data_IF_818265463211
#
_entry.id   IF_818265463211
#
_cell.length_a   1.000
_cell.length_b   1.000
_cell.length_c   1.000
_cell.angle_alpha   90.00
_cell.angle_beta   90.00
_cell.angle_gamma   90.00
#
_symmetry.space_group_name_H-M   'P 1'
#
loop_
_entity.id
_entity.type
_entity.pdbx_description
1 polymer ?
#
# COMPACT_ATOMS: atom_id res chain seq x y z
N UNK A 1 15.41 -29.79 -8.83
CA UNK A 1 14.45 -29.00 -10.02
C UNK A 1 13.43 -27.46 -9.21
N UNK A 2 14.08 -27.02 -8.74
CA UNK A 2 13.11 -25.75 -8.33
C UNK A 2 13.04 -24.56 -8.42
N UNK A 3 13.79 -24.08 -9.16
CA UNK A 3 14.54 -22.88 -9.77
C UNK A 3 13.78 -22.21 -10.25
N UNK A 4 12.42 -22.30 -11.04
CA UNK A 4 11.85 -21.66 -11.67
C UNK A 4 10.63 -20.78 -10.82
N UNK A 5 10.73 -21.32 -9.64
CA UNK A 5 9.21 -20.71 -8.80
C UNK A 5 9.97 -18.60 -8.59
N UNK A 6 11.49 -18.81 -8.25
CA UNK A 6 11.95 -18.13 -7.32
C UNK A 6 11.87 -16.69 -8.18
N UNK A 7 11.75 -17.19 -9.85
CA UNK A 7 11.94 -15.52 -10.57
C UNK A 7 10.93 -14.40 -10.37
N UNK A 8 9.71 -15.43 -10.65
CA UNK A 8 8.39 -15.17 -10.47
C UNK A 8 7.71 -14.45 -9.37
N UNK A 9 8.31 -15.48 -7.94
CA UNK A 9 7.89 -14.64 -7.05
C UNK A 9 8.55 -13.29 -6.79
N UNK A 10 9.81 -13.06 -6.95
CA UNK A 10 10.60 -12.43 -7.13
C UNK A 10 10.13 -10.86 -7.77
N UNK A 11 9.71 -11.21 -9.30
CA UNK A 11 8.71 -9.90 -9.93
C UNK A 11 7.85 -9.71 -9.49
N UNK A 12 6.79 -10.77 -8.80
CA UNK A 12 5.60 -10.12 -8.26
C UNK A 12 5.60 -9.19 -7.31
N UNK A 13 6.42 -9.68 -6.04
CA UNK A 13 7.08 -8.91 -4.85
C UNK A 13 7.18 -7.57 -5.42
N UNK A 14 7.95 -7.71 -6.54
CA UNK A 14 8.79 -6.11 -6.48
C UNK A 14 7.57 -5.22 -7.79
N UNK A 15 6.79 -5.87 -8.18
CA UNK A 15 5.65 -4.95 -9.11
C UNK A 15 4.69 -4.57 -8.16
N UNK A 16 4.34 -5.21 -6.58
CA UNK A 16 3.45 -5.21 -6.19
C UNK A 16 3.46 -4.08 -5.05
N UNK A 17 4.86 -4.09 -4.75
CA UNK A 17 5.66 -3.14 -4.03
C UNK A 17 5.88 -1.54 -4.76
N UNK A 18 5.91 -1.36 -5.77
CA UNK A 18 6.24 -0.43 -6.51
C UNK A 18 4.67 0.35 -6.98
N UNK A 19 3.56 -0.70 -7.11
CA UNK A 19 1.62 -0.44 -7.17
C UNK A 19 1.56 0.07 -5.76
N UNK A 20 2.25 -0.49 -4.64
CA UNK A 20 1.61 -0.21 -3.51
C UNK A 20 2.07 1.32 -3.31
N UNK A 21 3.36 1.53 -3.64
CA UNK A 21 4.11 2.92 -3.32
C UNK A 21 3.24 3.80 -4.43
N UNK A 22 2.96 3.68 -5.48
CA UNK A 22 2.00 4.32 -6.48
C UNK A 22 0.50 4.58 -5.87
N UNK A 23 -0.12 4.10 -5.15
CA UNK A 23 -0.93 3.97 -3.99
C UNK A 23 -1.11 5.48 -3.23
N UNK A 24 -0.22 4.64 -2.48
CA UNK A 24 0.28 5.41 -1.16
C UNK A 24 -0.02 7.17 -1.71
N UNK A 25 1.21 7.45 -3.11
CA UNK A 25 1.09 8.52 -3.56
C UNK A 25 -0.09 9.48 -4.11
N UNK A 26 -0.65 8.10 -4.62
CA UNK A 26 -2.12 8.80 -5.17
C UNK A 26 -3.17 9.40 -4.18
N UNK A 27 -3.06 8.46 -3.05
CA UNK A 27 -3.71 8.82 -1.63
C UNK A 27 -3.46 9.95 -1.17
N UNK A 28 -1.99 10.03 -0.98
CA UNK A 28 -1.62 11.29 -0.13
C UNK A 28 -1.90 12.55 -1.12
N UNK A 29 -2.09 12.60 -2.32
CA UNK A 29 -1.88 13.52 -3.22
C UNK A 29 -3.80 14.16 -3.15
N UNK A 30 -4.59 13.19 -3.25
CA UNK A 30 -5.88 12.82 -3.22
C UNK A 30 -6.18 14.03 -1.97
N UNK A 31 -5.75 13.66 -0.79
CA UNK A 31 -5.92 14.30 0.51
C UNK A 31 -5.13 15.74 0.62
N UNK A 32 -4.33 16.06 0.17
CA UNK A 32 -3.45 17.20 0.24
C UNK A 32 -4.48 18.06 -0.87
N UNK A 33 -5.10 17.61 -2.07
CA UNK A 33 -5.98 17.99 -3.08
C UNK A 33 -6.99 18.63 -2.16
N UNK A 34 -7.75 18.14 -1.37
CA UNK A 34 -8.72 18.37 -0.69
C UNK A 34 -8.43 18.99 0.64
N UNK A 35 -7.17 19.38 1.10
CA UNK A 35 -6.78 20.11 1.73
C UNK A 35 -6.80 19.48 3.35
N UNK A 36 -7.14 18.11 3.43
CA UNK A 36 -7.45 17.18 4.27
C UNK A 36 -6.43 17.01 4.91
N UNK A 37 -6.77 16.58 6.27
CA UNK A 37 -5.58 15.75 7.34
C UNK A 37 -5.60 14.21 7.11
N UNK A 38 -4.58 13.41 7.28
CA UNK A 38 -4.86 12.47 7.61
C UNK A 38 -5.66 11.67 7.98
N UNK A 39 -6.22 12.35 9.39
CA UNK A 39 -7.27 11.79 10.50
C UNK A 39 -8.61 11.91 9.76
N UNK A 40 -8.60 13.41 8.93
CA UNK A 40 -10.19 13.34 8.30
C UNK A 40 -10.80 13.01 7.07
N UNK A 41 -9.44 12.45 6.81
CA UNK A 41 -9.76 10.98 5.27
C UNK A 41 -10.18 9.94 6.16
N UNK A 42 -9.15 9.44 7.29
CA UNK A 42 -9.67 8.46 7.39
C UNK A 42 -11.10 8.16 8.19
N UNK A 43 -11.55 8.98 8.66
CA UNK A 43 -12.52 9.09 9.90
C UNK A 43 -13.35 9.15 7.95
N UNK A 44 -13.26 9.59 7.09
CA UNK A 44 -14.37 9.50 5.94
C UNK A 44 -14.44 8.49 5.30
N UNK A 45 -13.22 7.79 5.56
CA UNK A 45 -13.10 6.37 4.15
C UNK A 45 -13.29 5.02 5.27
N UNK A 46 -13.79 5.58 6.45
CA UNK A 46 -13.92 4.39 7.77
C UNK A 46 -12.43 3.57 8.22
N UNK A 47 -11.48 3.97 7.71
CA UNK A 47 -9.95 3.20 7.94
C UNK A 47 -9.48 3.66 9.28
N UNK A 48 -8.42 2.96 10.03
CA UNK A 48 -7.48 3.96 10.73
C UNK A 48 -6.82 4.92 10.29
N UNK A 49 -6.36 6.02 11.08
CA UNK A 49 -5.48 7.00 10.45
C UNK A 49 -4.06 6.82 10.43
N UNK A 50 -4.11 5.72 11.54
CA UNK A 50 -2.23 4.84 11.70
C UNK A 50 -1.88 4.33 10.17
N UNK A 51 -3.42 3.41 9.31
CA UNK A 51 -3.53 2.41 8.30
C UNK A 51 -3.51 3.67 6.97
N UNK A 52 -3.77 4.81 7.20
CA UNK A 52 -3.41 5.74 6.11
C UNK A 52 -1.85 5.75 6.51
N UNK A 53 -1.26 6.21 7.54
CA UNK A 53 -0.21 6.55 7.71
C UNK A 53 0.76 5.33 6.74
N UNK A 54 0.75 4.34 7.55
CA UNK A 54 1.48 2.92 6.74
C UNK A 54 1.32 3.26 5.33
N UNK A 55 -0.27 3.79 4.73
CA UNK A 55 -0.24 3.57 3.10
C UNK A 55 0.45 4.48 2.60
N UNK A 56 0.27 5.88 3.14
CA UNK A 56 1.17 7.28 2.57
C UNK A 56 2.76 7.04 2.39
N UNK A 57 3.15 6.36 3.18
CA UNK A 57 4.66 6.58 3.56
C UNK A 57 5.38 5.19 3.03
N UNK A 58 4.36 4.05 2.42
CA UNK A 58 4.99 3.00 1.90
C UNK A 58 5.45 1.31 2.71
N UNK A 59 5.86 2.37 3.77
CA UNK A 59 6.43 1.49 5.25
C UNK A 59 5.63 0.22 5.49
N UNK A 60 4.51 0.97 5.39
CA UNK A 60 3.36 -0.45 6.35
C UNK A 60 2.00 -1.04 5.51
N UNK A 61 2.81 -1.44 4.52
CA UNK A 61 1.97 -1.76 3.38
C UNK A 61 1.87 -3.17 3.56
N UNK A 62 2.15 -4.07 4.65
CA UNK A 62 2.17 -5.80 5.31
C UNK A 62 1.33 -6.01 5.21
N UNK A 63 -0.18 -5.39 5.61
CA UNK A 63 -1.30 -6.29 5.45
C UNK A 63 -1.62 -6.12 4.19
N UNK A 64 -1.44 -5.38 3.01
CA UNK A 64 -1.72 -5.90 2.03
C UNK A 64 -0.63 -6.93 1.14
N UNK A 65 0.46 -6.99 1.66
CA UNK A 65 1.42 -7.73 1.01
C UNK A 65 1.11 -9.10 1.76
N UNK A 66 0.72 -9.25 2.63
CA UNK A 66 0.20 -10.41 3.82
C UNK A 66 -0.94 -11.01 2.76
N UNK A 67 -2.03 -9.64 2.76
CA UNK A 67 -3.34 -10.35 1.75
C UNK A 67 -2.58 -11.32 -0.17
N UNK A 68 -1.67 -10.26 -0.40
CA UNK A 68 -1.44 -10.84 -1.45
C UNK A 68 -0.68 -12.18 -1.46
N UNK A 69 -0.22 -13.03 0.22
CA UNK A 69 0.52 -13.98 0.04
C UNK A 69 -0.30 -15.26 0.51
N UNK A 70 -1.47 -15.09 0.60
CA UNK A 70 -2.73 -15.90 1.23
C UNK A 70 -3.66 -16.42 -0.21
N UNK A 71 -3.93 -14.91 -1.01
CA UNK A 71 -4.35 -15.76 -2.06
C UNK A 71 -3.90 -15.84 -3.46
#
# INVERSE_FOLDING_TARGET
>A
MYCLSSSFRLHYIACLASYLEAVGKAVRGHRERLGWTRKELATHCGVSERFLAQLETGDGNISLRRFAEVA
#
